data_IF_174899809587
#
_entry.id   IF_174899809587
#
_cell.length_a   1.000
_cell.length_b   1.000
_cell.length_c   1.000
_cell.angle_alpha   90.00
_cell.angle_beta   90.00
_cell.angle_gamma   90.00
#
_symmetry.space_group_name_H-M   'P 1'
#
loop_
_entity.id
_entity.type
_entity.pdbx_description
1 polymer ?
#
# COMPACT_ATOMS: atom_id res chain seq x y z
N UNK A 1 20.03 -12.29 -22.66
CA UNK A 1 19.72 -11.64 -23.67
C UNK A 1 18.57 -10.73 -24.35
N UNK A 2 18.11 -9.33 -23.95
CA UNK A 2 17.13 -8.76 -24.26
C UNK A 2 17.23 -9.06 -25.53
N UNK A 3 15.78 -9.78 -26.34
CA UNK A 3 15.17 -9.67 -27.57
C UNK A 3 14.43 -8.33 -28.01
N UNK A 4 15.15 -8.43 -29.48
CA UNK A 4 14.63 -6.73 -29.81
C UNK A 4 13.27 -6.54 -29.93
N UNK A 5 11.82 -7.46 -29.45
CA UNK A 5 10.61 -7.13 -28.97
C UNK A 5 10.48 -6.83 -27.36
N UNK A 6 11.75 -6.75 -26.48
CA UNK A 6 11.47 -6.77 -25.07
C UNK A 6 11.14 -5.63 -24.82
N UNK A 7 9.80 -5.34 -24.11
CA UNK A 7 9.01 -4.35 -23.29
C UNK A 7 10.50 -3.15 -22.57
N UNK A 8 11.74 -4.22 -22.22
CA UNK A 8 12.86 -3.32 -21.28
C UNK A 8 13.64 -3.23 -22.55
N UNK A 9 13.49 -3.37 -23.77
CA UNK A 9 14.91 -3.05 -24.62
C UNK A 9 15.61 -1.33 -24.36
N UNK A 10 14.61 -0.62 -24.24
CA UNK A 10 15.52 0.52 -24.25
C UNK A 10 15.77 1.37 -23.03
N UNK A 11 15.08 0.28 -21.92
CA UNK A 11 15.42 0.08 -20.37
C UNK A 11 16.80 0.80 -20.08
N UNK A 12 17.26 2.15 -19.37
CA UNK A 12 18.38 2.31 -18.67
C UNK A 12 18.68 0.98 -17.95
N UNK A 13 20.33 0.70 -17.94
CA UNK A 13 20.89 -0.30 -16.39
C UNK A 13 20.99 1.04 -15.04
N UNK A 14 20.84 0.11 -14.13
CA UNK A 14 21.10 1.26 -13.06
C UNK A 14 22.43 1.49 -12.80
N UNK A 15 22.82 2.48 -12.83
CA UNK A 15 24.49 3.11 -13.01
C UNK A 15 24.42 3.15 -11.62
N UNK A 16 25.45 2.99 -9.95
CA UNK A 16 25.43 3.30 -8.82
C UNK A 16 26.72 4.77 -9.17
N UNK A 17 26.68 5.58 -8.52
CA UNK A 17 27.36 6.66 -8.39
C UNK A 17 29.01 6.77 -7.95
N UNK A 18 29.51 7.45 -8.21
CA UNK A 18 31.16 7.46 -7.95
C UNK A 18 31.18 7.46 -6.31
N UNK A 19 32.56 7.06 -5.60
CA UNK A 19 32.16 6.30 -4.58
C UNK A 19 32.16 7.11 -3.55
N UNK A 20 30.82 7.14 -2.66
CA UNK A 20 30.15 7.79 -1.42
C UNK A 20 29.18 8.53 -1.80
N UNK A 21 28.65 8.64 -3.02
CA UNK A 21 27.15 9.23 -3.44
C UNK A 21 26.26 8.13 -3.41
N UNK A 22 25.12 8.14 -3.34
CA UNK A 22 23.93 6.94 -3.53
C UNK A 22 23.34 8.01 -4.67
N UNK A 23 23.44 7.51 -5.74
CA UNK A 23 22.50 7.64 -7.54
C UNK A 23 21.01 7.11 -6.77
N UNK A 24 20.51 6.25 -6.07
CA UNK A 24 18.93 6.27 -5.35
C UNK A 24 19.40 6.17 -4.02
N UNK A 25 18.56 7.15 -3.24
CA UNK A 25 18.29 7.11 -1.95
C UNK A 25 17.47 5.67 -1.30
N UNK A 26 17.45 4.67 -1.86
CA UNK A 26 16.74 3.99 -1.61
C UNK A 26 15.46 3.94 -1.33
N UNK A 27 14.80 2.85 -0.63
CA UNK A 27 13.05 2.99 -0.45
C UNK A 27 13.64 3.40 1.51
N UNK A 28 13.07 5.01 1.99
CA UNK A 28 12.93 4.98 2.98
C UNK A 28 11.19 4.06 3.49
N UNK A 29 11.49 3.64 5.24
CA UNK A 29 10.36 3.62 5.53
C UNK A 29 9.60 4.70 5.78
N UNK A 30 7.84 4.62 5.38
CA UNK A 30 7.11 5.50 5.62
C UNK A 30 7.05 6.06 7.48
N UNK A 31 6.81 7.08 7.40
CA UNK A 31 6.44 7.37 8.76
C UNK A 31 4.99 7.37 8.74
N UNK A 32 4.88 6.10 10.00
CA UNK A 32 3.47 5.86 9.98
C UNK A 32 3.21 6.43 11.25
N UNK A 33 2.50 7.53 10.97
CA UNK A 33 2.09 8.51 12.60
C UNK A 33 0.67 7.46 12.86
N UNK A 34 0.49 7.22 14.11
CA UNK A 34 -0.67 6.87 14.77
C UNK A 34 -2.29 7.95 14.94
N UNK A 35 -2.97 8.13 13.96
CA UNK A 35 -3.80 9.04 14.01
C UNK A 35 -5.03 8.96 15.42
N UNK A 36 -5.68 9.63 16.12
CA UNK A 36 -6.48 9.80 16.18
C UNK A 36 -7.97 10.01 15.69
N UNK A 37 -8.54 8.58 16.80
CA UNK A 37 -10.19 8.59 16.02
C UNK A 37 -9.94 6.98 14.98
N UNK A 38 -10.25 6.03 14.76
CA UNK A 38 -10.74 5.71 14.20
C UNK A 38 -11.94 4.99 13.90
N UNK A 39 -12.66 4.56 13.22
CA UNK A 39 -13.87 4.11 12.76
C UNK A 39 -13.38 2.54 12.68
N UNK A 40 -14.24 1.19 13.45
CA UNK A 40 -14.18 -0.09 13.45
C UNK A 40 -14.94 -0.50 11.98
N UNK A 41 -14.60 -1.63 10.80
CA UNK A 41 -15.05 -1.88 9.93
C UNK A 41 -14.96 -3.07 10.28
N UNK A 42 -15.96 -4.37 9.95
CA UNK A 42 -16.24 -5.63 9.86
C UNK A 42 -16.22 -6.47 8.46
N UNK A 43 -15.21 -6.89 8.39
CA UNK A 43 -14.70 -6.74 6.72
C UNK A 43 -16.02 -8.10 6.04
N UNK A 44 -16.11 -7.88 4.84
CA UNK A 44 -17.13 -9.08 4.34
C UNK A 44 -16.03 -9.62 3.17
N UNK A 45 -16.79 -11.28 3.12
CA UNK A 45 -16.06 -12.09 1.54
C UNK A 45 -15.62 -11.23 0.66
N UNK A 46 -14.65 -11.76 0.35
CA UNK A 46 -13.94 -10.73 -1.02
C UNK A 46 -13.45 -8.97 -1.27
N UNK A 47 -13.68 -8.15 0.09
CA UNK A 47 -13.42 -7.07 0.32
C UNK A 47 -12.09 -6.87 -0.31
N UNK A 48 -12.61 -5.55 -0.59
CA UNK A 48 -10.79 -5.07 -1.08
C UNK A 48 -10.58 -3.65 0.08
N UNK A 49 -9.89 -3.06 -0.48
CA UNK A 49 -9.19 -2.07 0.61
C UNK A 49 -9.41 -1.11 -0.55
N UNK A 50 -9.01 -1.09 -1.74
CA UNK A 50 -9.58 -0.15 -2.33
C UNK A 50 -10.71 1.00 -2.53
N UNK A 51 -11.66 -0.20 -2.64
CA UNK A 51 -13.08 0.23 -2.08
C UNK A 51 -13.69 0.71 -1.25
N UNK A 52 -13.02 0.47 0.04
CA UNK A 52 -13.13 0.65 1.33
C UNK A 52 -12.68 2.31 1.21
N UNK A 53 -11.52 2.46 0.78
CA UNK A 53 -10.96 3.75 0.89
C UNK A 53 -11.88 4.61 -0.07
N UNK A 54 -12.27 4.44 -1.05
CA UNK A 54 -13.00 5.03 -1.80
C UNK A 54 -14.36 5.49 -1.37
N UNK A 55 -15.10 4.15 -0.56
CA UNK A 55 -16.39 4.56 0.42
C UNK A 55 -16.11 5.55 1.54
N UNK A 56 -14.86 5.12 2.34
CA UNK A 56 -14.81 6.21 3.78
C UNK A 56 -14.05 7.38 3.52
N UNK A 57 -13.03 7.91 2.38
CA UNK A 57 -12.00 8.60 2.10
C UNK A 57 -12.54 9.58 0.43
N UNK A 58 -13.71 8.91 -0.02
CA UNK A 58 -14.17 9.19 -1.71
C UNK A 58 -12.46 9.06 -2.46
N UNK A 59 -11.72 8.47 -1.86
CA UNK A 59 -10.65 8.19 -2.91
C UNK A 59 -10.18 6.66 -2.87
N UNK A 60 -10.21 5.99 -3.99
CA UNK A 60 -9.46 4.84 -4.14
C UNK A 60 -8.34 4.75 -3.73
N UNK A 61 -7.27 5.68 -3.93
CA UNK A 61 -5.87 5.53 -3.94
C UNK A 61 -5.22 6.17 -2.48
N UNK A 62 -6.21 6.16 -2.00
CA UNK A 62 -6.04 6.32 -0.34
C UNK A 62 -6.20 4.85 0.65
N UNK A 63 -5.79 3.68 -0.18
CA UNK A 63 -6.33 2.11 0.68
C UNK A 63 -5.06 1.89 1.78
N UNK A 64 -3.82 2.61 1.09
CA UNK A 64 -2.48 2.15 1.92
C UNK A 64 -2.94 3.32 3.92
N UNK A 65 -3.80 3.96 3.67
CA UNK A 65 -4.23 3.92 5.25
C UNK A 65 -4.58 3.29 5.63
N UNK A 66 -5.33 2.36 4.98
CA UNK A 66 -6.16 1.24 5.80
C UNK A 66 -5.11 0.23 5.86
N UNK A 67 -4.27 -0.07 5.07
CA UNK A 67 -2.95 -0.66 5.53
C UNK A 67 -2.45 -0.44 6.76
N UNK A 68 -1.90 0.57 6.46
CA UNK A 68 -1.30 0.80 7.69
C UNK A 68 -1.37 1.22 8.62
N UNK A 69 -2.78 1.10 9.13
CA UNK A 69 -3.70 1.37 10.49
C UNK A 69 -3.85 -0.31 10.78
N UNK A 70 -3.28 -0.96 10.16
CA UNK A 70 -3.53 -2.64 10.25
C UNK A 70 -2.75 -3.52 9.91
N UNK A 71 -1.32 -3.77 10.96
CA UNK A 71 -0.27 -4.29 10.66
C UNK A 71 -0.57 -5.62 10.30
N UNK A 72 -1.64 -6.40 11.07
CA UNK A 72 -1.90 -7.53 10.90
C UNK A 72 -2.71 -7.84 9.36
N UNK A 73 -2.33 -7.01 8.54
CA UNK A 73 -2.52 -7.19 7.05
C UNK A 73 -1.79 -6.98 6.15
N UNK A 74 -0.42 -8.01 6.17
CA UNK A 74 0.59 -8.02 5.56
C UNK A 74 0.80 -7.34 4.29
N UNK A 75 -0.31 -7.10 3.55
CA UNK A 75 -0.48 -6.33 1.98
C UNK A 75 -2.22 -6.27 1.59
N UNK A 76 -2.00 -5.42 0.34
CA UNK A 76 -3.57 -4.89 -0.03
C UNK A 76 -3.86 -5.84 -0.16
N UNK A 77 -4.15 -7.25 -0.69
CA UNK A 77 -4.46 -7.95 -0.99
C UNK A 77 -4.98 -9.47 0.22
N UNK A 78 -4.51 -9.30 1.50
CA UNK A 78 -5.01 -9.86 3.03
C UNK A 78 -5.99 -9.23 2.70
N UNK A 79 -6.97 -8.41 3.27
CA UNK A 79 -8.31 -7.92 3.22
C UNK A 79 -9.14 -8.83 2.40
N UNK A 80 -8.26 -9.40 1.25
CA UNK A 80 -9.43 -9.67 0.44
C UNK A 80 -9.86 -11.78 0.70
N UNK A 81 -9.21 -12.49 1.14
CA UNK A 81 -8.94 -13.57 2.25
C UNK A 81 -9.98 -13.88 2.52
N UNK A 82 -10.89 -14.91 2.29
CA UNK A 82 -12.02 -15.82 2.84
C UNK A 82 -12.08 -15.59 4.13
N UNK A 83 -10.77 -16.39 4.89
CA UNK A 83 -10.41 -16.49 6.09
C UNK A 83 -10.34 -15.28 6.98
N UNK A 84 -10.74 -14.18 6.31
CA UNK A 84 -10.73 -12.16 7.04
C UNK A 84 -11.73 -12.22 6.94
N UNK A 85 -12.82 -12.62 6.31
CA UNK A 85 -14.24 -11.88 6.31
C UNK A 85 -14.62 -12.13 8.14
N UNK A 86 -15.22 -11.40 8.86
CA UNK A 86 -15.87 -11.36 9.78
C UNK A 86 -14.58 -10.72 10.64
N UNK A 87 -13.59 -10.23 10.51
CA UNK A 87 -12.68 -9.83 11.29
C UNK A 87 -13.04 -8.26 11.17
N UNK A 88 -12.57 -7.50 12.32
CA UNK A 88 -12.38 -6.08 12.33
C UNK A 88 -10.96 -5.32 12.02
N UNK A 89 -11.02 -4.44 11.31
CA UNK A 89 -10.01 -3.62 11.24
C UNK A 89 -10.41 -2.32 11.53
N UNK A 90 -9.11 -1.02 11.59
CA UNK A 90 -9.74 0.15 12.01
C UNK A 90 -9.11 1.06 10.54
N UNK A 91 -10.20 1.92 10.66
CA UNK A 91 -9.93 2.81 9.69
C UNK A 91 -10.07 4.31 9.88
N UNK A 92 -8.62 4.98 9.36
CA UNK A 92 -8.08 6.07 9.99
C UNK A 92 -9.19 7.38 9.89
N UNK A 93 -9.25 8.50 10.55
CA UNK A 93 -9.30 9.67 10.03
C UNK A 93 -8.41 9.98 8.86
N UNK A 94 -9.93 10.80 8.25
CA UNK A 94 -9.35 11.06 7.14
C UNK A 94 -8.61 12.84 7.65
N UNK A 95 -7.63 13.38 6.96
CA UNK A 95 -7.37 14.98 7.60
C UNK A 95 -8.20 16.20 6.58
N UNK A 96 -8.41 16.70 7.37
CA UNK A 96 -9.12 17.99 6.77
C UNK A 96 -8.02 19.06 6.64
#
# INVERSE_FOLDING_TARGET
MLDARSRYRNARAYVSGEAGRPVFAGTRPRDIRTREGALEHTLQKGERLDLLAREYYGDSRLWWRILDANPQLFFGGTATLDALAGSVILIPGNER
#
